data_IF_153105970506
#
_entry.id   IF_153105970506
#
_cell.length_a   1.000
_cell.length_b   1.000
_cell.length_c   1.000
_cell.angle_alpha   90.00
_cell.angle_beta   90.00
_cell.angle_gamma   90.00
#
_symmetry.space_group_name_H-M   'P 1'
#
loop_
_entity.id
_entity.type
_entity.pdbx_description
1 polymer ?
#
# COMPACT_ATOMS: atom_id res chain seq x y z
N UNK A 1 6.15 24.78 36.71
CA UNK A 1 7.01 25.19 36.18
C UNK A 1 6.92 25.64 34.22
N UNK A 2 7.76 27.13 34.20
CA UNK A 2 6.94 27.21 32.63
C UNK A 2 7.53 26.82 31.91
N UNK A 3 6.95 26.65 30.30
CA UNK A 3 6.97 27.70 29.43
C UNK A 3 5.77 27.82 28.74
N UNK A 4 5.48 29.62 29.29
CA UNK A 4 4.70 30.22 27.96
C UNK A 4 4.02 30.06 26.40
N UNK A 5 2.84 30.61 26.13
CA UNK A 5 1.99 30.76 25.15
C UNK A 5 2.05 31.89 24.41
N UNK A 6 1.71 31.86 22.74
CA UNK A 6 1.33 32.95 22.11
C UNK A 6 0.32 32.59 21.35
N UNK A 7 -1.21 32.92 21.03
CA UNK A 7 -1.87 32.66 20.49
C UNK A 7 -2.78 34.31 19.65
N UNK A 8 -2.52 34.39 17.99
CA UNK A 8 -3.90 35.21 17.90
C UNK A 8 -3.99 35.55 16.24
N UNK A 9 -5.31 35.36 15.67
CA UNK A 9 -6.18 36.08 14.71
C UNK A 9 -4.74 37.18 13.90
N UNK A 10 -5.43 36.87 12.46
CA UNK A 10 -4.99 37.77 11.50
C UNK A 10 -5.79 37.97 10.66
N UNK A 11 -7.42 38.39 11.05
CA UNK A 11 -8.52 38.60 9.66
C UNK A 11 -8.72 39.76 10.75
N UNK A 12 -8.51 40.93 10.02
CA UNK A 12 -8.63 42.78 10.36
C UNK A 12 -7.55 43.46 9.62
N UNK A 13 -7.69 43.68 8.63
CA UNK A 13 -7.15 44.93 7.60
C UNK A 13 -8.28 44.66 6.42
N UNK A 14 -8.89 45.73 6.09
CA UNK A 14 -9.12 46.80 5.55
C UNK A 14 -10.42 47.70 5.99
N UNK A 15 -10.65 47.96 7.03
CA UNK A 15 -11.86 49.27 7.24
C UNK A 15 -11.62 50.66 7.29
N UNK A 16 -12.17 50.90 5.88
CA UNK A 16 -12.75 52.40 5.11
C UNK A 16 -11.99 53.60 6.52
N UNK A 17 -12.03 54.93 6.40
CA UNK A 17 -12.65 55.76 5.95
C UNK A 17 -12.73 56.79 4.74
N UNK A 18 -14.09 56.95 4.47
CA UNK A 18 -14.94 58.08 3.96
C UNK A 18 -14.52 59.64 4.60
N UNK A 19 -15.06 60.30 4.17
CA UNK A 19 -15.65 61.57 4.52
C UNK A 19 -14.17 62.99 5.31
N UNK A 20 -14.55 63.41 5.12
CA UNK A 20 -15.69 64.56 5.79
C UNK A 20 -15.36 65.79 5.28
N UNK A 21 -16.04 66.84 4.53
CA UNK A 21 -16.46 68.15 4.98
C UNK A 21 -15.55 69.38 4.44
N UNK A 22 -15.62 70.77 3.87
CA UNK A 22 -16.77 71.34 4.02
C UNK A 22 -16.26 72.53 2.84
N UNK A 23 -16.95 72.94 2.08
CA UNK A 23 -16.93 74.58 2.11
C UNK A 23 -16.49 75.97 2.39
N UNK A 24 -16.46 76.54 1.65
CA UNK A 24 -16.23 78.35 2.17
C UNK A 24 -14.72 78.87 1.98
N UNK A 25 -14.69 79.80 1.71
CA UNK A 25 -14.93 81.22 1.00
C UNK A 25 -13.68 82.11 0.45
N UNK A 26 -14.36 82.53 -0.56
CA UNK A 26 -13.97 83.98 -0.73
C UNK A 26 -12.61 84.84 -0.09
N UNK A 27 -12.05 85.77 -0.39
CA UNK A 27 -11.41 87.47 -0.48
C UNK A 27 -9.75 86.93 0.29
N UNK A 28 -8.94 87.95 -0.51
CA UNK A 28 -9.04 88.89 -0.80
C UNK A 28 -8.00 89.97 -0.12
N UNK A 29 -6.51 90.16 -0.48
CA UNK A 29 -5.91 91.07 0.44
C UNK A 29 -4.50 91.38 -0.78
N UNK A 30 -4.64 92.01 -1.56
CA UNK A 30 -4.36 93.32 -1.59
C UNK A 30 -2.52 94.06 -0.76
N UNK A 31 -1.78 94.50 -1.46
CA UNK A 31 -0.72 95.46 -0.76
C UNK A 31 0.66 94.93 -0.56
N UNK A 32 1.17 94.59 -1.52
CA UNK A 32 2.76 94.58 -1.56
C UNK A 32 3.03 95.50 -2.74
N UNK A 33 3.15 96.87 -2.65
CA UNK A 33 4.00 97.73 -3.17
C UNK A 33 3.80 98.16 -4.49
N UNK A 34 3.06 99.14 -4.81
CA UNK A 34 3.36 100.13 -4.78
C UNK A 34 4.59 100.75 -5.53
N UNK A 35 4.96 100.55 -6.92
CA UNK A 35 5.68 101.38 -7.16
C UNK A 35 6.20 101.84 -9.53
N UNK A 36 5.11 100.76 -9.47
CA UNK A 36 5.32 100.98 -10.95
C UNK A 36 4.09 100.96 -11.90
N UNK A 37 3.13 101.40 -11.25
CA UNK A 37 1.39 101.82 -12.07
C UNK A 37 1.46 102.17 -12.27
N UNK A 38 2.31 103.11 -13.10
CA UNK A 38 1.82 104.12 -14.24
C UNK A 38 2.81 104.00 -15.61
N UNK A 39 3.50 102.99 -15.63
CA UNK A 39 5.02 103.14 -16.86
C UNK A 39 4.50 101.84 -17.82
N UNK A 40 4.02 100.72 -17.31
CA UNK A 40 3.44 99.84 -18.96
C UNK A 40 2.11 99.87 -18.92
N UNK A 41 0.97 100.57 -18.47
CA UNK A 41 -0.28 100.39 -18.76
C UNK A 41 -0.55 100.84 -20.02
N UNK A 42 0.80 101.90 -20.35
CA UNK A 42 0.93 102.63 -21.95
C UNK A 42 1.06 101.33 -23.22
N UNK A 43 1.92 100.76 -22.55
CA UNK A 43 2.54 99.44 -23.38
C UNK A 43 1.83 98.72 -23.90
N UNK A 44 0.96 98.04 -22.92
CA UNK A 44 -0.23 97.39 -22.78
C UNK A 44 -0.73 97.83 -23.93
N UNK A 45 -1.20 98.63 -23.73
CA UNK A 45 -2.34 99.46 -24.93
C UNK A 45 -1.61 99.10 -26.27
N UNK A 46 -0.31 99.44 -26.61
CA UNK A 46 0.22 99.36 -27.65
C UNK A 46 0.19 97.96 -28.26
N UNK A 47 0.34 97.36 -27.46
CA UNK A 47 0.39 95.15 -27.72
C UNK A 47 -0.56 94.78 -28.56
N UNK A 48 -1.52 95.54 -27.86
CA UNK A 48 -2.79 95.20 -28.15
C UNK A 48 -3.51 95.29 -29.53
N UNK A 49 -3.23 96.09 -30.66
CA UNK A 49 -3.07 96.22 -31.87
C UNK A 49 -2.56 95.98 -32.97
N UNK A 50 -1.94 94.64 -32.63
CA UNK A 50 -0.91 94.04 -33.72
C UNK A 50 -1.14 92.70 -33.61
N UNK A 51 -2.12 92.06 -33.74
CA UNK A 51 -1.68 90.54 -34.31
C UNK A 51 -2.69 89.36 -34.42
N UNK A 52 -3.55 89.29 -35.29
CA UNK A 52 -4.39 88.33 -35.61
C UNK A 52 -5.12 87.14 -35.04
N UNK A 53 -6.51 87.07 -35.20
CA UNK A 53 -7.10 86.30 -34.55
C UNK A 53 -7.20 84.94 -35.70
N UNK A 54 -5.91 84.18 -34.92
CA UNK A 54 -5.70 82.55 -35.35
C UNK A 54 -6.80 82.06 -34.61
N UNK A 55 -7.73 81.72 -35.31
CA UNK A 55 -8.20 80.04 -34.82
C UNK A 55 -7.64 78.82 -34.60
N UNK A 56 -7.22 78.71 -33.23
CA UNK A 56 -6.32 77.61 -32.78
C UNK A 56 -7.29 76.18 -32.70
N UNK A 57 -7.19 75.79 -34.32
CA UNK A 57 -7.47 74.18 -34.38
C UNK A 57 -6.29 73.24 -33.51
N UNK A 58 -7.12 72.36 -32.37
CA UNK A 58 -6.37 71.72 -31.90
C UNK A 58 -6.16 70.61 -33.02
N UNK A 59 -5.01 70.16 -32.44
CA UNK A 59 -4.30 69.29 -33.85
C UNK A 59 -4.96 68.18 -33.82
N UNK A 60 -5.28 67.42 -34.89
CA UNK A 60 -6.09 66.34 -34.62
C UNK A 60 -5.66 65.52 -33.63
N UNK A 61 -6.61 64.55 -33.22
CA UNK A 61 -5.71 63.17 -32.06
C UNK A 61 -5.07 62.02 -33.28
N UNK A 62 -3.81 61.87 -32.55
CA UNK A 62 -2.94 61.53 -33.45
C UNK A 62 -4.02 59.51 -34.31
N UNK A 63 -4.12 59.57 -35.20
CA UNK A 63 -4.59 58.31 -35.61
C UNK A 63 -4.25 56.82 -34.88
N UNK A 64 -5.40 56.33 -34.12
CA UNK A 64 -4.80 55.16 -32.81
C UNK A 64 -3.51 54.63 -33.17
N UNK A 65 -2.83 54.20 -32.73
CA UNK A 65 -1.30 53.37 -33.03
C UNK A 65 -1.81 51.83 -33.60
N UNK A 66 -1.45 51.75 -34.88
CA UNK A 66 -2.04 50.30 -36.19
C UNK A 66 -1.61 49.25 -34.83
N UNK A 67 -2.01 48.69 -34.46
CA UNK A 67 -1.47 47.19 -33.61
C UNK A 67 -1.92 45.92 -34.04
N UNK A 68 -0.96 45.24 -34.42
CA UNK A 68 -1.43 43.65 -34.88
C UNK A 68 -2.40 42.93 -33.59
N UNK A 69 -3.37 42.71 -34.05
CA UNK A 69 -4.05 42.01 -33.23
C UNK A 69 -4.43 40.75 -33.97
N UNK A 70 -4.44 39.38 -33.31
CA UNK A 70 -4.59 37.90 -33.76
C UNK A 70 -5.58 37.22 -33.29
N UNK A 71 -6.72 36.96 -33.54
CA UNK A 71 -7.95 35.74 -33.01
C UNK A 71 -7.39 34.60 -32.45
N UNK A 72 -7.62 34.34 -30.88
CA UNK A 72 -7.37 33.28 -30.19
C UNK A 72 -7.67 31.95 -31.09
N UNK A 73 -6.70 31.04 -31.48
CA UNK A 73 -7.38 29.51 -31.66
C UNK A 73 -7.37 28.95 -30.90
N UNK A 74 -8.62 28.30 -30.31
CA UNK A 74 -8.14 27.80 -29.28
C UNK A 74 -8.53 26.16 -29.53
N UNK A 75 -7.52 25.57 -28.99
CA UNK A 75 -7.37 24.08 -29.93
C UNK A 75 -7.16 23.54 -28.08
N UNK A 76 -7.84 22.32 -28.20
CA UNK A 76 -7.44 21.39 -26.90
C UNK A 76 -6.58 20.74 -26.69
N UNK A 77 -5.49 21.60 -25.94
CA UNK A 77 -4.21 21.31 -25.43
C UNK A 77 -4.34 19.71 -23.71
N UNK A 78 -4.02 18.90 -24.51
CA UNK A 78 -3.81 17.55 -23.71
C UNK A 78 -3.01 17.68 -22.93
N UNK A 79 -2.98 17.97 -21.46
CA UNK A 79 -1.86 18.34 -20.29
C UNK A 79 -1.50 16.85 -19.43
N UNK A 80 -0.21 16.54 -19.83
CA UNK A 80 0.45 15.41 -20.00
C UNK A 80 1.69 15.69 -18.50
N UNK A 81 1.19 15.05 -17.72
CA UNK A 81 1.76 14.82 -16.18
C UNK A 81 2.48 13.85 -15.83
N UNK A 82 3.58 13.61 -15.74
CA UNK A 82 4.22 12.77 -15.97
C UNK A 82 4.84 12.48 -14.44
N UNK A 83 4.24 11.00 -13.82
CA UNK A 83 4.32 10.61 -12.51
C UNK A 83 5.53 9.32 -12.22
N UNK A 84 6.09 9.31 -11.41
CA UNK A 84 7.03 8.37 -11.30
C UNK A 84 6.05 7.41 -10.72
N UNK A 85 5.80 6.47 -11.21
CA UNK A 85 5.23 4.92 -10.89
C UNK A 85 6.15 3.76 -10.56
N UNK A 86 6.19 2.98 -10.00
CA UNK A 86 6.35 1.73 -9.14
C UNK A 86 5.75 0.81 -9.99
N UNK A 87 6.40 -0.27 -11.20
CA UNK A 87 5.73 -1.47 -10.64
C UNK A 87 5.97 -2.80 -10.26
N UNK A 88 5.01 -3.13 -9.33
CA UNK A 88 5.34 -4.43 -8.61
C UNK A 88 4.30 -5.50 -9.00
N UNK A 89 5.05 -6.87 -9.04
CA UNK A 89 4.01 -8.20 -9.57
C UNK A 89 3.00 -8.09 -8.55
N UNK A 90 1.93 -8.79 -9.36
CA UNK A 90 0.54 -8.66 -8.70
C UNK A 90 0.51 -10.10 -7.63
N UNK A 91 1.20 -10.58 -7.80
CA UNK A 91 1.57 -11.82 -7.25
C UNK A 91 3.04 -12.02 -7.13
N UNK A 92 3.83 -12.63 -5.52
CA UNK A 92 5.15 -12.55 -5.44
C UNK A 92 4.99 -13.88 -4.90
N UNK A 93 5.30 -15.29 -4.97
CA UNK A 93 5.35 -16.35 -4.51
C UNK A 93 7.26 -16.76 -3.94
N UNK A 94 7.53 -16.70 -2.66
CA UNK A 94 8.14 -16.90 -2.44
C UNK A 94 8.37 -18.54 -2.35
N UNK A 95 8.69 -19.92 -2.95
CA UNK A 95 9.62 -21.14 -2.59
C UNK A 95 10.13 -21.35 -2.11
N UNK A 96 9.72 -22.21 -1.08
CA UNK A 96 10.46 -22.71 -0.05
C UNK A 96 10.83 -23.97 0.42
N UNK A 97 11.84 -24.62 0.74
CA UNK A 97 11.60 -25.93 1.00
C UNK A 97 10.84 -26.78 2.28
N UNK A 98 10.28 -27.12 2.77
CA UNK A 98 9.41 -28.08 3.70
C UNK A 98 10.40 -28.63 4.38
N UNK A 99 11.30 -29.49 3.51
CA UNK A 99 12.01 -30.74 3.92
C UNK A 99 13.53 -30.66 3.53
N UNK A 100 14.33 -31.08 4.49
CA UNK A 100 15.69 -30.81 4.78
C UNK A 100 16.07 -32.06 3.64
N UNK A 101 17.40 -31.76 2.61
CA UNK A 101 18.28 -32.95 1.68
C UNK A 101 18.98 -31.85 0.95
N UNK A 102 19.22 -32.98 -0.02
CA UNK A 102 20.17 -32.14 -0.62
C UNK A 102 19.41 -32.13 -2.03
N UNK A 103 19.98 -31.05 -3.11
CA UNK A 103 19.19 -31.27 -4.22
C UNK A 103 19.80 -31.70 -5.37
N UNK A 104 18.89 -32.92 -6.00
CA UNK A 104 19.14 -33.54 -6.95
C UNK A 104 19.22 -32.82 -8.41
N UNK A 105 17.94 -32.11 -8.37
CA UNK A 105 18.51 -31.69 -10.06
C UNK A 105 16.96 -30.49 -9.61
N UNK A 106 17.55 -29.69 -10.53
CA UNK A 106 16.71 -28.20 -10.76
C UNK A 106 15.23 -28.27 -12.10
N UNK A 107 14.40 -28.67 -12.20
CA UNK A 107 13.80 -28.52 -13.56
C UNK A 107 13.28 -27.42 -14.45
N UNK A 108 13.92 -26.59 -14.34
CA UNK A 108 13.34 -25.14 -14.85
C UNK A 108 14.47 -24.17 -15.45
N UNK A 109 14.33 -23.34 -16.44
CA UNK A 109 15.65 -22.14 -16.78
C UNK A 109 14.86 -21.29 -15.75
N UNK A 110 15.86 -20.35 -15.82
CA UNK A 110 15.09 -18.74 -15.28
C UNK A 110 14.75 -17.79 -16.59
N UNK A 111 13.84 -17.41 -16.18
CA UNK A 111 12.85 -16.38 -16.95
C UNK A 111 11.71 -17.38 -17.67
N UNK A 112 11.33 -19.04 -17.10
CA UNK A 112 10.64 -19.74 -18.50
C UNK A 112 9.44 -19.52 -16.91
N UNK A 113 8.24 -19.48 -18.33
CA UNK A 113 6.94 -19.58 -17.33
C UNK A 113 6.67 -21.19 -17.19
N UNK A 114 6.57 -21.08 -15.68
CA UNK A 114 5.97 -22.33 -14.80
C UNK A 114 4.80 -22.31 -14.41
N UNK A 115 3.98 -23.36 -14.83
CA UNK A 115 2.54 -23.51 -14.10
C UNK A 115 2.61 -23.76 -12.80
N UNK A 116 1.48 -23.65 -11.97
CA UNK A 116 1.48 -23.87 -10.52
C UNK A 116 1.17 -25.47 -10.71
N UNK A 117 1.82 -26.14 -10.03
CA UNK A 117 2.54 -27.44 -9.34
C UNK A 117 3.13 -28.60 -10.78
N UNK A 118 4.00 -27.68 -11.12
CA UNK A 118 4.86 -27.76 -11.59
C UNK A 118 6.28 -28.31 -11.23
N UNK A 119 6.90 -29.48 -11.52
CA UNK A 119 8.17 -29.84 -10.99
C UNK A 119 9.33 -28.79 -11.27
N UNK A 120 9.43 -28.24 -10.16
CA UNK A 120 10.65 -27.15 -10.10
C UNK A 120 11.98 -27.94 -9.38
N UNK A 121 12.22 -28.53 -8.76
CA UNK A 121 13.39 -28.91 -7.99
C UNK A 121 13.13 -30.60 -7.27
N UNK A 122 14.00 -31.24 -7.36
CA UNK A 122 13.87 -32.49 -6.93
C UNK A 122 14.76 -33.11 -6.05
N UNK A 123 14.35 -33.04 -5.09
CA UNK A 123 15.22 -34.18 -3.83
C UNK A 123 15.46 -35.12 -3.99
N UNK A 124 16.60 -35.11 -3.47
CA UNK A 124 16.89 -36.66 -3.19
C UNK A 124 16.43 -37.85 -2.45
N UNK A 125 15.23 -38.68 -2.81
CA UNK A 125 14.84 -39.62 -1.94
C UNK A 125 15.32 -40.68 -1.44
N UNK A 126 16.76 -40.97 -1.20
CA UNK A 126 17.58 -42.36 -0.52
C UNK A 126 16.96 -42.21 0.95
N UNK A 127 16.92 -41.24 1.59
CA UNK A 127 17.13 -41.17 2.76
C UNK A 127 15.33 -41.23 3.32
N UNK A 128 14.49 -40.91 2.33
CA UNK A 128 13.12 -41.04 3.37
C UNK A 128 12.73 -42.31 2.66
N UNK A 129 12.92 -42.99 1.52
CA UNK A 129 12.56 -44.21 0.98
C UNK A 129 13.04 -45.28 2.22
N UNK A 130 14.42 -44.68 2.80
CA UNK A 130 14.96 -45.79 4.16
C UNK A 130 13.83 -45.50 4.98
N UNK A 131 13.66 -44.38 5.27
CA UNK A 131 12.78 -43.66 7.07
C UNK A 131 11.13 -44.57 6.64
N UNK A 132 10.68 -44.78 5.40
CA UNK A 132 9.50 -45.29 5.19
C UNK A 132 9.46 -46.65 5.16
N UNK A 133 10.78 -47.58 4.65
CA UNK A 133 10.71 -48.90 4.78
C UNK A 133 10.93 -48.92 6.20
N UNK A 134 11.80 -48.33 7.04
CA UNK A 134 11.83 -49.08 8.45
C UNK A 134 10.69 -48.43 9.31
N UNK A 135 9.98 -47.79 8.81
CA UNK A 135 8.47 -47.83 9.47
C UNK A 135 7.42 -48.79 8.94
N UNK A 136 7.46 -48.79 7.47
CA UNK A 136 6.78 -50.03 7.52
C UNK A 136 6.98 -51.69 7.96
N UNK A 137 8.76 -52.05 8.03
CA UNK A 137 8.36 -53.13 8.75
C UNK A 137 8.13 -53.03 10.56
N UNK A 138 8.58 -52.00 10.89
CA UNK A 138 7.86 -51.33 12.33
C UNK A 138 6.13 -51.88 12.80
N UNK A 139 5.84 -51.59 11.29
CA UNK A 139 4.33 -52.18 11.18
C UNK A 139 3.85 -53.09 11.13
N UNK A 140 4.91 -54.02 10.44
CA UNK A 140 4.37 -55.89 9.66
C UNK A 140 4.95 -56.01 10.90
N UNK A 141 6.00 -55.36 12.10
CA UNK A 141 5.49 -56.53 13.46
C UNK A 141 4.92 -56.31 14.42
N UNK A 142 4.00 -55.18 14.44
CA UNK A 142 3.05 -54.92 14.81
C UNK A 142 1.80 -55.54 14.59
N UNK A 143 1.77 -55.88 13.55
CA UNK A 143 0.63 -56.29 13.05
C UNK A 143 0.58 -57.78 13.48
N UNK A 144 1.73 -58.56 13.01
CA UNK A 144 1.88 -60.15 13.69
C UNK A 144 1.34 -60.55 14.91
N UNK A 145 2.15 -59.40 15.31
CA UNK A 145 1.66 -59.66 16.81
C UNK A 145 0.40 -59.22 17.47
N UNK A 146 -0.34 -58.52 16.96
CA UNK A 146 -1.34 -57.85 16.52
C UNK A 146 -2.42 -59.43 16.10
N UNK A 147 -2.09 -59.93 15.38
CA UNK A 147 -2.62 -61.29 14.93
C UNK A 147 -2.71 -62.32 15.64
N UNK A 148 -1.21 -62.68 15.90
CA UNK A 148 -0.90 -64.06 17.19
C UNK A 148 -2.15 -63.18 18.86
N UNK A 149 -1.52 -62.39 18.90
CA UNK A 149 -2.78 -62.34 20.58
C UNK A 149 -4.07 -62.18 20.29
N UNK A 150 -4.36 -61.54 19.00
CA UNK A 150 -6.05 -61.44 18.31
C UNK A 150 -6.30 -63.26 18.43
N UNK A 151 -5.39 -63.79 17.79
CA UNK A 151 -5.44 -65.68 17.63
C UNK A 151 -5.74 -66.29 19.54
N UNK A 152 -4.81 -65.63 19.51
CA UNK A 152 -5.06 -66.63 21.08
C UNK A 152 -6.04 -66.13 21.88
N UNK A 153 -6.58 -64.62 21.82
CA UNK A 153 -8.21 -63.94 22.59
C UNK A 153 -9.07 -65.43 22.22
N UNK A 154 -9.32 -65.21 20.72
CA UNK A 154 -10.48 -65.69 20.28
C UNK A 154 -9.98 -67.19 20.38
N UNK A 155 -9.03 -68.03 21.19
CA UNK A 155 -8.59 -69.53 21.55
C UNK A 155 -9.09 -69.36 22.98
N UNK A 156 -9.02 -68.38 23.63
CA UNK A 156 -9.42 -68.45 24.70
C UNK A 156 -10.91 -68.32 25.42
N UNK A 157 -11.85 -67.15 24.42
CA UNK A 157 -13.09 -67.20 24.06
C UNK A 157 -13.54 -68.91 24.20
N UNK A 158 -13.19 -69.35 23.14
CA UNK A 158 -13.67 -71.08 23.29
C UNK A 158 -13.65 -71.62 23.98
N UNK A 159 -12.09 -71.89 24.66
CA UNK A 159 -12.14 -72.63 26.25
C UNK A 159 -12.76 -72.08 27.17
N UNK A 160 -13.39 -70.90 27.13
CA UNK A 160 -13.89 -70.37 28.38
C UNK A 160 -15.34 -70.70 28.50
N UNK A 161 -15.88 -70.86 27.10
CA UNK A 161 -17.11 -71.26 26.73
C UNK A 161 -17.44 -73.22 27.23
N UNK A 162 -16.26 -73.95 27.01
CA UNK A 162 -16.18 -75.18 27.69
C UNK A 162 -15.32 -75.02 28.92
N UNK A 163 -15.23 -74.35 29.56
CA UNK A 163 -14.89 -74.23 31.36
C UNK A 163 -13.90 -75.05 30.93
N UNK A 164 -12.80 -75.08 30.57
CA UNK A 164 -11.12 -75.24 30.30
C UNK A 164 -10.22 -74.25 31.07
N UNK A 165 -10.66 -72.75 30.64
CA UNK A 165 -10.01 -71.92 30.90
C UNK A 165 -10.49 -70.66 32.13
N UNK A 166 -9.75 -70.15 32.93
CA UNK A 166 -10.10 -69.19 33.69
C UNK A 166 -10.88 -67.73 33.52
N UNK A 167 -11.62 -67.13 33.90
CA UNK A 167 -11.48 -65.80 33.56
C UNK A 167 -10.87 -64.74 33.52
N UNK A 168 -9.61 -64.78 34.75
CA UNK A 168 -8.23 -64.17 34.47
C UNK A 168 -7.69 -64.54 33.43
N UNK A 169 -7.67 -65.45 32.77
CA UNK A 169 -6.55 -65.69 31.83
C UNK A 169 -7.05 -65.44 30.39
N UNK A 170 -8.48 -65.86 30.65
CA UNK A 170 -8.85 -64.74 29.46
C UNK A 170 -8.87 -63.34 29.33
N UNK A 171 -9.03 -62.51 30.16
CA UNK A 171 -9.15 -61.29 30.50
C UNK A 171 -7.57 -60.67 30.44
N UNK A 172 -6.51 -61.73 30.97
CA UNK A 172 -5.18 -61.14 30.49
C UNK A 172 -5.14 -61.08 28.74
N UNK A 173 -5.50 -62.19 28.57
CA UNK A 173 -5.35 -62.56 26.35
C UNK A 173 -6.61 -61.19 26.02
N UNK A 174 -7.19 -61.22 26.44
CA UNK A 174 -7.91 -59.83 25.91
C UNK A 174 -7.12 -58.49 26.13
N UNK A 175 -7.34 -58.47 27.10
CA UNK A 175 -6.07 -56.79 27.09
C UNK A 175 -4.70 -57.28 26.57
N UNK A 176 -4.04 -57.86 26.35
CA UNK A 176 -2.82 -58.55 25.59
C UNK A 176 -2.99 -58.37 23.89
N UNK A 177 -4.79 -58.67 23.63
CA UNK A 177 -4.52 -58.23 22.06
C UNK A 177 -5.34 -56.37 22.54
N UNK A 178 -5.50 -56.41 23.30
CA UNK A 178 -6.27 -54.54 22.89
C UNK A 178 -4.64 -53.85 23.01
N UNK A 179 -3.91 -54.12 24.22
CA UNK A 179 -2.50 -53.35 23.92
C UNK A 179 -1.11 -53.74 22.46
N UNK A 180 -1.62 -54.88 21.71
CA UNK A 180 -1.33 -55.04 20.91
C UNK A 180 -2.01 -54.20 19.24
N UNK A 181 -3.00 -53.83 19.69
CA UNK A 181 -4.30 -53.30 18.80
C UNK A 181 -3.71 -51.21 18.93
N UNK A 182 -3.39 -50.85 20.11
CA UNK A 182 -2.79 -49.93 20.47
C UNK A 182 -1.49 -49.43 19.80
N UNK A 183 -0.39 -50.81 20.24
CA UNK A 183 0.91 -50.41 19.41
C UNK A 183 0.37 -50.47 17.80
N UNK A 184 -0.12 -51.66 17.18
CA UNK A 184 -0.37 -51.71 15.74
C UNK A 184 -1.19 -49.61 15.21
N UNK A 185 -1.81 -49.45 15.84
CA UNK A 185 -2.17 -48.00 15.65
C UNK A 185 -0.94 -46.91 15.56
N UNK A 186 -0.44 -47.18 16.83
CA UNK A 186 1.04 -46.10 16.81
C UNK A 186 2.03 -45.98 15.62
N UNK A 187 2.13 -47.60 15.47
CA UNK A 187 3.55 -47.58 14.61
C UNK A 187 2.44 -47.49 12.71
N UNK A 188 0.72 -47.16 12.79
CA UNK A 188 0.38 -47.14 11.75
C UNK A 188 0.95 -45.45 11.46
N UNK A 189 0.58 -44.85 12.48
CA UNK A 189 0.86 -43.19 12.70
C UNK A 189 2.30 -43.24 12.34
N UNK A 190 3.04 -43.73 13.24
CA UNK A 190 4.65 -43.67 12.60
C UNK A 190 5.01 -43.71 10.73
N UNK A 191 4.19 -44.60 10.60
CA UNK A 191 4.29 -44.77 8.77
C UNK A 191 3.58 -43.75 8.54
N UNK A 192 2.76 -43.31 8.45
CA UNK A 192 2.02 -42.33 7.91
C UNK A 192 2.79 -40.90 7.96
N UNK A 193 3.60 -40.67 9.25
CA UNK A 193 4.26 -39.38 9.53
C UNK A 193 5.62 -39.78 8.60
N UNK A 194 6.43 -40.65 8.13
CA UNK A 194 7.18 -40.84 7.47
C UNK A 194 7.19 -40.87 6.07
N UNK A 195 5.56 -41.17 5.42
CA UNK A 195 5.29 -41.56 4.10
C UNK A 195 4.94 -39.42 3.96
N UNK A 196 4.24 -38.90 4.98
CA UNK A 196 3.95 -37.27 4.94
C UNK A 196 5.21 -36.69 4.42
N UNK A 197 6.33 -37.04 4.62
CA UNK A 197 7.56 -36.83 4.29
C UNK A 197 8.20 -36.91 3.42
N UNK A 198 8.03 -38.05 2.49
CA UNK A 198 8.17 -38.26 1.04
C UNK A 198 7.29 -37.59 0.15
N UNK A 199 5.62 -37.53 0.64
CA UNK A 199 4.80 -37.12 -0.22
C UNK A 199 4.64 -36.10 -0.23
N UNK A 200 4.87 -34.95 1.25
CA UNK A 200 4.18 -33.72 0.72
C UNK A 200 5.51 -33.07 -0.44
N UNK A 201 4.86 -32.19 -0.99
CA UNK A 201 4.93 -31.38 -1.87
C UNK A 201 6.14 -30.26 -1.06
N UNK A 202 7.65 -30.87 -1.55
CA UNK A 202 8.76 -30.29 -0.77
C UNK A 202 9.01 -28.93 -0.86
N UNK A 203 7.68 -28.06 -1.51
CA UNK A 203 7.92 -26.59 -1.51
C UNK A 203 6.80 -26.20 -1.04
N UNK A 204 6.62 -25.37 -0.49
CA UNK A 204 5.73 -24.56 0.41
C UNK A 204 5.52 -22.93 -0.39
N UNK A 205 4.75 -22.44 -1.49
CA UNK A 205 4.57 -21.23 -1.68
C UNK A 205 4.14 -20.09 -0.23
N UNK A 206 5.47 -19.68 0.08
CA UNK A 206 4.72 -18.56 0.61
C UNK A 206 4.22 -17.53 -0.05
N UNK A 207 2.93 -16.28 -0.27
CA UNK A 207 2.65 -15.33 -1.08
C UNK A 207 3.25 -14.10 0.21
N UNK A 208 3.94 -13.77 -0.60
CA UNK A 208 4.72 -12.10 0.11
C UNK A 208 4.07 -11.11 0.28
N UNK A 209 3.05 -10.79 -0.61
CA UNK A 209 1.75 -9.79 -0.37
C UNK A 209 0.37 -10.26 0.42
N UNK A 210 1.00 -10.27 2.04
CA UNK A 210 -0.12 -9.73 3.23
C UNK A 210 0.74 -8.83 3.42
N UNK A 211 0.44 -7.30 3.14
CA UNK A 211 0.69 -6.37 3.93
C UNK A 211 -0.69 -7.03 4.58
N UNK A 212 0.36 -6.31 6.56
CA UNK A 212 -0.62 -6.31 7.66
C UNK A 212 -1.66 -5.42 7.36
N UNK A 213 -2.91 -6.22 7.60
CA UNK A 213 -4.21 -6.18 7.96
C UNK A 213 -4.63 -4.36 8.53
N UNK A 214 -3.55 -3.68 8.37
CA UNK A 214 -3.57 -2.29 8.52
C UNK A 214 -4.10 -1.06 6.87
N UNK A 215 -5.50 -1.56 6.97
CA UNK A 215 -6.39 -0.60 5.75
C UNK A 215 -5.58 0.84 5.27
N UNK A 216 -4.68 0.74 4.18
CA UNK A 216 -3.96 2.02 3.77
C UNK A 216 -4.99 3.50 4.09
N UNK A 217 -6.01 3.37 3.60
CA UNK A 217 -7.08 4.36 3.60
C UNK A 217 -8.06 4.89 4.63
N UNK A 218 -7.09 4.39 6.20
CA UNK A 218 -7.99 4.72 6.66
C UNK A 218 -8.27 6.51 7.03
N UNK A 219 -9.26 6.67 6.98
CA UNK A 219 -9.09 8.43 6.86
C UNK A 219 -8.82 9.59 8.04
N UNK A 220 -7.82 9.70 8.09
CA UNK A 220 -7.68 10.65 9.67
C UNK A 220 -8.48 11.86 9.69
N UNK A 221 -9.59 11.32 10.46
CA UNK A 221 -11.00 12.72 10.90
C UNK A 221 -11.17 12.04 12.03
N UNK A 222 -11.35 13.07 13.20
CA UNK A 222 -11.56 13.12 14.54
C UNK A 222 -12.81 12.91 14.28
N UNK A 223 -13.89 12.09 15.65
CA UNK A 223 -15.13 12.25 15.59
C UNK A 223 -15.57 13.32 16.52
#
# INVERSE_FOLDING_TARGET
MNITPCRNHANQAYRNPQAFHDADNAHGVRLICARYGAAMLLATVLLYAVGCEQKRIAPPAPPPPVVSVTSPVTATVQSYHEYNGNLEAMETVQVQARVKGFLKEIAFTEGDEVKQGALLFKIDPREYISVVKRAEADMRRATTEFDRCKSEAERASKLLGSRALGIEDYEQRVAARDTASATLMQTQAGRGQASAQLHGNPFSHRRADQPGDGDPWQPCWPK
#
